data_IF_392739291634
#
_entry.id   IF_392739291634
#
_cell.length_a   1.000
_cell.length_b   1.000
_cell.length_c   1.000
_cell.angle_alpha   90.00
_cell.angle_beta   90.00
_cell.angle_gamma   90.00
#
_symmetry.space_group_name_H-M   'P 1'
#
loop_
_entity.id
_entity.type
_entity.pdbx_description
1 polymer ?
#
# COMPACT_ATOMS: atom_id res chain seq x y z
N UNK A 1 19.98 19.70 19.43
CA UNK A 1 18.70 20.29 19.12
C UNK A 1 17.59 19.78 18.21
N UNK A 2 17.07 18.90 18.54
CA UNK A 2 15.82 18.81 17.24
C UNK A 2 14.98 19.92 17.54
N UNK A 3 14.84 20.72 16.86
CA UNK A 3 13.33 21.76 16.56
C UNK A 3 12.31 20.69 16.79
N UNK A 4 11.75 20.80 17.78
CA UNK A 4 9.80 20.13 18.15
C UNK A 4 9.25 20.93 17.43
N UNK A 5 8.90 20.73 16.08
CA UNK A 5 7.99 20.52 15.02
C UNK A 5 7.04 20.55 15.57
N UNK A 6 6.11 21.87 16.60
CA UNK A 6 4.60 21.09 16.92
C UNK A 6 3.47 21.61 15.67
N UNK A 7 3.14 20.05 15.78
CA UNK A 7 2.15 19.88 14.93
C UNK A 7 0.80 20.42 15.08
N UNK A 8 0.72 21.85 15.01
CA UNK A 8 -0.35 22.88 14.87
C UNK A 8 -1.48 21.84 13.82
N UNK A 9 -2.74 21.92 14.91
CA UNK A 9 -3.70 21.30 14.37
C UNK A 9 -3.82 20.80 12.72
N UNK A 10 -3.78 19.57 12.44
CA UNK A 10 -3.90 19.28 11.29
C UNK A 10 -5.49 18.52 11.69
N UNK A 11 -6.11 19.52 10.86
CA UNK A 11 -7.37 19.03 10.75
C UNK A 11 -7.56 17.15 10.10
N UNK A 12 -7.91 16.18 10.69
CA UNK A 12 -7.52 14.89 10.36
C UNK A 12 -8.47 14.48 8.54
N UNK A 13 -7.85 14.91 8.07
CA UNK A 13 -8.00 14.57 6.34
C UNK A 13 -8.95 13.29 6.46
N UNK A 14 -9.83 12.86 5.68
CA UNK A 14 -10.83 11.90 5.60
C UNK A 14 -10.70 11.76 3.81
N UNK A 15 -9.89 10.17 3.70
CA UNK A 15 -10.05 9.91 2.48
C UNK A 15 -11.58 9.33 1.97
N UNK A 16 -12.01 10.33 1.39
CA UNK A 16 -13.29 9.41 0.30
C UNK A 16 -13.06 8.90 -0.72
N UNK A 17 -13.21 7.55 -0.86
CA UNK A 17 -13.06 6.39 -1.62
C UNK A 17 -13.48 6.45 -3.03
N UNK A 18 -14.49 7.26 -3.13
CA UNK A 18 -15.01 7.94 -4.53
C UNK A 18 -14.49 9.00 -5.04
N UNK A 19 -13.78 10.03 -4.03
CA UNK A 19 -13.19 10.53 -5.28
C UNK A 19 -12.02 10.08 -5.54
N UNK A 20 -11.40 9.32 -4.73
CA UNK A 20 -10.01 8.29 -4.55
C UNK A 20 -10.29 7.35 -5.97
N UNK A 21 -11.50 6.93 -6.46
CA UNK A 21 -11.48 5.92 -7.76
C UNK A 21 -11.99 6.75 -8.56
N UNK A 22 -12.16 7.80 -8.86
CA UNK A 22 -12.47 8.96 -9.85
C UNK A 22 -11.15 9.24 -10.09
N UNK A 23 -9.98 9.88 -9.06
CA UNK A 23 -8.68 10.10 -9.15
C UNK A 23 -7.97 8.82 -9.88
N UNK A 24 -7.93 7.60 -9.43
CA UNK A 24 -7.61 6.58 -10.13
C UNK A 24 -7.80 6.20 -11.63
N UNK A 25 -9.13 6.38 -11.81
CA UNK A 25 -9.77 6.06 -13.15
C UNK A 25 -8.71 7.16 -14.00
N UNK A 26 -9.20 8.08 -13.31
CA UNK A 26 -8.41 9.19 -14.38
C UNK A 26 -6.91 9.52 -15.04
N UNK A 27 -5.88 8.57 -14.56
CA UNK A 27 -4.41 8.23 -14.46
C UNK A 27 -4.30 7.46 -15.87
N UNK A 28 -5.87 6.74 -16.33
CA UNK A 28 -6.13 6.48 -18.05
C UNK A 28 -5.35 5.37 -18.21
N UNK A 29 -4.69 4.45 -16.84
CA UNK A 29 -3.56 3.67 -17.06
C UNK A 29 -4.09 2.03 -18.16
N UNK A 30 -3.56 1.82 -19.32
CA UNK A 30 -3.87 1.10 -19.96
C UNK A 30 -4.50 -0.36 -19.69
N UNK A 31 -5.16 -0.99 -20.18
CA UNK A 31 -5.58 -2.08 -19.48
C UNK A 31 -4.24 -3.15 -20.04
N UNK A 32 -4.21 -4.54 -18.89
CA UNK A 32 -2.86 -5.15 -19.22
C UNK A 32 -1.56 -4.52 -18.79
N UNK A 33 -1.08 -3.25 -17.79
CA UNK A 33 -0.68 -2.48 -17.50
C UNK A 33 0.43 -3.66 -16.33
N UNK A 34 1.04 -3.66 -16.06
CA UNK A 34 1.46 -3.74 -14.43
C UNK A 34 2.03 -2.38 -13.82
N UNK A 35 1.23 -2.33 -12.35
CA UNK A 35 1.74 -1.03 -11.72
C UNK A 35 1.99 -1.97 -10.65
N UNK A 36 3.19 -0.24 -10.03
CA UNK A 36 3.75 -0.35 -8.88
C UNK A 36 3.30 0.20 -7.82
N UNK A 37 2.88 -0.16 -6.98
CA UNK A 37 2.24 0.69 -5.85
C UNK A 37 2.74 1.38 -4.61
N UNK A 38 3.20 2.29 -4.52
CA UNK A 38 3.95 3.00 -3.55
C UNK A 38 3.14 3.80 -2.59
N UNK A 39 2.95 3.61 -1.33
CA UNK A 39 1.51 4.53 -0.57
C UNK A 39 2.33 4.79 0.80
N UNK A 40 1.41 5.95 0.93
CA UNK A 40 1.55 6.50 2.61
C UNK A 40 0.03 6.49 3.11
N UNK A 41 -0.60 5.52 3.59
CA UNK A 41 -1.67 5.99 4.48
C UNK A 41 -2.40 6.91 5.09
N UNK A 42 -1.02 7.07 6.27
CA UNK A 42 -0.97 8.63 6.72
C UNK A 42 -1.81 9.81 5.96
N UNK A 43 -0.79 9.94 5.17
CA UNK A 43 -0.97 11.20 3.81
C UNK A 43 -2.70 10.72 3.26
N UNK A 44 -3.51 9.91 3.14
CA UNK A 44 -4.68 9.46 2.64
C UNK A 44 -5.43 10.08 3.79
N UNK A 45 -5.40 9.82 4.81
CA UNK A 45 -5.78 10.72 6.24
C UNK A 45 -6.75 9.52 6.75
N UNK A 46 -7.95 9.47 7.23
CA UNK A 46 -8.90 8.52 7.62
C UNK A 46 -9.72 8.05 6.58
N UNK A 47 -9.53 6.71 6.49
CA UNK A 47 -10.13 5.72 5.23
C UNK A 47 -11.57 5.25 5.98
N UNK A 48 -12.27 5.47 5.21
CA UNK A 48 -13.66 5.02 5.49
C UNK A 48 -13.99 3.78 5.54
N UNK A 49 -14.14 2.71 6.55
CA UNK A 49 -14.25 1.37 6.31
C UNK A 49 -12.75 0.77 6.56
N UNK A 50 -11.58 1.38 6.81
CA UNK A 50 -10.15 1.41 7.31
C UNK A 50 -9.52 0.39 5.48
N UNK A 51 -8.63 0.14 5.95
CA UNK A 51 -7.78 -0.52 4.94
C UNK A 51 -8.27 -1.33 4.08
N UNK A 52 -9.48 -2.28 4.27
CA UNK A 52 -10.29 -3.05 3.72
C UNK A 52 -10.88 -2.44 2.81
N UNK A 53 -11.47 -1.38 2.30
CA UNK A 53 -12.12 -0.86 1.85
C UNK A 53 -10.80 0.00 0.72
N UNK A 54 -10.23 0.17 1.44
CA UNK A 54 -9.04 0.52 -0.12
C UNK A 54 -8.93 -0.11 -0.84
N UNK A 55 -8.37 -1.07 -0.44
CA UNK A 55 -8.49 -2.30 -0.76
C UNK A 55 -9.22 -2.55 -2.45
N UNK A 56 -10.74 -2.70 -1.67
CA UNK A 56 -11.38 -2.90 -2.69
C UNK A 56 -11.92 -1.51 -3.52
N UNK A 57 -11.42 -0.50 -3.39
CA UNK A 57 -11.34 0.72 -4.18
C UNK A 57 -10.25 0.40 -5.01
N UNK A 58 -9.18 -0.23 -4.70
CA UNK A 58 -7.87 -0.55 -5.72
C UNK A 58 -8.51 -1.75 -6.81
N UNK A 59 -9.16 -2.54 -5.88
CA UNK A 59 -9.65 -3.75 -7.09
C UNK A 59 -10.80 -3.58 -7.78
N UNK A 60 -11.24 -2.68 -7.66
CA UNK A 60 -12.73 -2.23 -8.46
C UNK A 60 -12.28 -1.11 -9.51
N UNK A 61 -10.89 -0.39 -9.65
CA UNK A 61 -10.49 0.20 -10.37
C UNK A 61 -9.03 -0.73 -11.25
N UNK A 62 -8.44 -1.14 -10.65
CA UNK A 62 -7.45 -2.12 -11.50
C UNK A 62 -8.10 -3.89 -10.98
N UNK A 63 -9.39 -4.25 -11.92
CA UNK A 63 -9.37 -5.10 -12.20
C UNK A 63 -8.08 -6.40 -12.37
N UNK A 64 -8.92 -7.77 -12.13
CA UNK A 64 -7.92 -8.88 -12.86
C UNK A 64 -7.26 -8.87 -14.61
N UNK A 65 -7.60 -7.64 -15.47
CA UNK A 65 -6.67 -7.56 -16.32
C UNK A 65 -5.39 -7.08 -16.03
N UNK A 66 -5.37 -6.18 -14.62
CA UNK A 66 -3.71 -5.40 -14.41
C UNK A 66 -2.87 -6.47 -13.01
N UNK A 67 -1.42 -6.24 -13.42
CA UNK A 67 -0.63 -6.76 -12.85
C UNK A 67 -0.37 -5.91 -11.70
N UNK A 68 -0.55 -5.89 -10.17
CA UNK A 68 -0.52 -4.86 -9.08
C UNK A 68 0.79 -5.51 -8.43
N UNK A 69 1.81 -5.09 -8.02
CA UNK A 69 3.11 -5.07 -7.73
C UNK A 69 3.36 -4.01 -6.44
N UNK A 70 4.13 -4.29 -5.21
CA UNK A 70 4.07 -3.38 -4.34
C UNK A 70 5.51 -3.75 -3.52
N UNK A 71 6.44 -3.08 -2.92
CA UNK A 71 7.70 -3.04 -2.44
C UNK A 71 7.36 -3.80 -1.33
N UNK A 72 8.02 -5.03 -0.43
CA UNK A 72 8.33 -5.77 0.20
C UNK A 72 9.52 -6.11 1.14
N UNK A 73 9.98 -5.17 1.13
CA UNK A 73 11.25 -4.70 1.67
C UNK A 73 11.11 -5.02 2.80
N UNK A 74 12.65 -5.82 3.36
CA UNK A 74 12.75 -6.31 4.69
C UNK A 74 14.42 -6.07 5.37
N UNK A 75 14.15 -4.70 5.37
CA UNK A 75 15.34 -4.09 5.83
C UNK A 75 16.58 -4.18 7.58
N UNK A 76 15.47 -4.95 8.10
CA UNK A 76 15.82 -5.71 9.57
C UNK A 76 17.06 -7.27 8.91
N UNK A 77 16.77 -7.34 7.83
CA UNK A 77 17.79 -8.10 7.63
C UNK A 77 18.79 -7.89 7.76
N UNK A 78 19.67 -7.25 7.45
CA UNK A 78 20.82 -6.01 7.08
C UNK A 78 21.17 -6.66 8.81
N UNK A 79 20.31 -6.72 9.66
CA UNK A 79 20.84 -7.31 11.31
C UNK A 79 20.79 -8.34 11.56
N UNK A 80 19.52 -8.84 11.55
CA UNK A 80 19.01 -10.62 11.78
C UNK A 80 19.43 -11.43 11.02
N UNK A 81 19.89 -11.17 9.84
CA UNK A 81 20.19 -12.27 8.59
C UNK A 81 19.40 -13.85 9.06
N UNK A 82 17.99 -13.33 9.21
CA UNK A 82 17.33 -14.01 9.05
C UNK A 82 15.57 -13.27 8.27
N UNK A 83 15.69 -14.42 7.25
CA UNK A 83 14.20 -14.27 6.53
C UNK A 83 13.63 -15.19 5.62
N UNK A 84 12.25 -15.57 5.88
CA UNK A 84 11.54 -16.14 5.27
C UNK A 84 10.39 -15.78 4.35
N UNK A 85 10.27 -16.59 3.60
CA UNK A 85 9.03 -16.26 2.12
C UNK A 85 7.22 -16.05 2.84
N UNK A 86 7.97 -16.89 3.67
CA UNK A 86 5.89 -17.08 4.60
C UNK A 86 6.18 -16.45 5.79
N UNK A 87 7.07 -16.05 6.61
CA UNK A 87 6.83 -14.76 7.57
C UNK A 87 6.82 -13.94 8.24
N UNK A 88 8.39 -13.58 7.49
CA UNK A 88 8.70 -12.27 7.16
C UNK A 88 8.06 -11.19 6.82
N UNK A 89 7.65 -10.17 7.78
CA UNK A 89 6.85 -9.16 7.62
C UNK A 89 7.24 -8.38 6.67
N UNK A 90 6.50 -7.15 5.55
CA UNK A 90 7.15 -6.51 4.96
C UNK A 90 7.45 -4.58 6.03
N UNK A 91 8.53 -4.22 5.99
CA UNK A 91 8.39 -3.15 6.23
C UNK A 91 8.45 -1.60 5.45
N UNK A 92 7.24 -1.93 4.59
CA UNK A 92 6.88 -0.83 3.34
C UNK A 92 5.53 -0.54 3.88
N UNK A 93 4.68 -0.79 5.06
CA UNK A 93 3.49 -0.34 5.25
C UNK A 93 2.16 -1.13 4.83
N UNK A 94 1.17 -1.12 5.97
CA UNK A 94 -0.06 -1.88 5.68
C UNK A 94 -0.39 -2.61 4.49
N UNK A 95 -0.52 -1.77 3.85
CA UNK A 95 -1.03 -1.91 2.39
C UNK A 95 -0.20 -3.30 1.62
N UNK A 96 0.87 -3.14 1.66
CA UNK A 96 1.55 -4.25 1.52
C UNK A 96 1.24 -5.43 1.97
N UNK A 97 1.28 -5.57 3.48
CA UNK A 97 1.12 -6.45 4.20
C UNK A 97 -0.23 -7.19 4.06
N UNK A 98 -1.22 -6.31 3.56
CA UNK A 98 -2.50 -7.06 3.04
C UNK A 98 -2.34 -7.52 1.95
N UNK A 99 -1.17 -7.18 0.50
CA UNK A 99 -1.80 -8.10 -0.66
C UNK A 99 -0.93 -8.96 -0.08
N UNK A 100 0.35 -9.20 0.76
CA UNK A 100 0.89 -10.35 0.35
C UNK A 100 -0.28 -11.24 1.19
N UNK A 101 -1.14 -10.79 1.82
CA UNK A 101 -1.87 -11.95 2.47
C UNK A 101 -2.88 -12.51 1.70
N UNK A 102 -3.48 -11.98 0.48
CA UNK A 102 -4.26 -12.38 -0.02
C UNK A 102 -4.10 -13.75 -1.33
N UNK A 103 -5.07 -14.72 -1.65
CA UNK A 103 -5.00 -15.90 -2.25
C UNK A 103 -4.15 -14.93 -3.58
N UNK A 104 -3.04 -16.28 -4.13
CA UNK A 104 -2.96 -15.75 -5.71
C UNK A 104 -2.00 -14.76 -5.55
N UNK A 105 -1.19 -13.80 -4.28
CA UNK A 105 -0.20 -13.13 -4.41
C UNK A 105 1.44 -14.03 -4.50
N UNK A 106 2.01 -13.76 -4.97
CA UNK A 106 3.28 -14.16 -5.26
C UNK A 106 4.35 -13.52 -4.52
N UNK A 107 5.42 -13.42 -4.07
CA UNK A 107 6.41 -12.95 -3.57
C UNK A 107 7.57 -12.98 -4.03
N UNK A 108 8.75 -12.16 -4.39
CA UNK A 108 10.06 -12.58 -4.99
C UNK A 108 10.85 -13.78 -3.75
N UNK A 109 11.96 -14.00 -4.07
CA UNK A 109 12.25 -14.79 -2.97
C UNK A 109 13.83 -13.83 -2.75
N UNK A 110 13.84 -12.79 -2.25
CA UNK A 110 14.86 -12.43 -1.68
C UNK A 110 14.63 -11.85 -0.42
N UNK A 111 15.91 -11.75 0.20
CA UNK A 111 15.14 -11.30 2.11
C UNK A 111 15.58 -9.99 2.19
#
# INVERSE_FOLDING_TARGET
MYKKYIIKDKAMYKCDLNSLKLHLLNLKIPRYSTIIIHSSLFRLGIIEGGINSLMNCIREVFDESYTIAVPTFTFKYANTHYWSYEETKSETGILCEKIMKLNGTLRSIHP
#
